data_IF_743465888744
#
_entry.id   IF_743465888744
#
_cell.length_a   1.000
_cell.length_b   1.000
_cell.length_c   1.000
_cell.angle_alpha   90.00
_cell.angle_beta   90.00
_cell.angle_gamma   90.00
#
_symmetry.space_group_name_H-M   'P 1'
#
loop_
_entity.id
_entity.type
_entity.pdbx_description
1 polymer ?
#
# COMPACT_ATOMS: atom_id res chain seq x y z
N UNK A 1 3.77 -0.67 12.00
CA UNK A 1 5.00 -0.14 11.34
C UNK A 1 6.05 -0.88 11.49
N UNK A 2 6.82 -1.03 10.37
CA UNK A 2 8.14 -1.13 10.18
C UNK A 2 9.09 -0.23 10.02
N UNK A 3 10.08 0.54 10.93
CA UNK A 3 10.73 1.55 10.56
C UNK A 3 12.05 1.81 11.28
N UNK A 4 12.90 2.26 11.27
CA UNK A 4 14.07 2.99 11.40
C UNK A 4 14.06 4.05 12.41
N UNK A 5 13.05 4.68 12.68
CA UNK A 5 13.28 5.82 13.69
C UNK A 5 12.83 5.32 15.08
N UNK A 6 13.21 6.26 15.90
CA UNK A 6 13.24 6.19 17.40
C UNK A 6 11.45 6.43 17.81
N UNK A 7 10.84 5.80 18.25
CA UNK A 7 9.22 5.84 18.25
C UNK A 7 8.88 6.36 19.78
N UNK A 8 10.41 6.22 20.52
CA UNK A 8 10.04 6.27 22.44
C UNK A 8 9.42 7.40 22.68
N UNK A 9 9.18 8.83 21.69
CA UNK A 9 9.04 9.85 22.03
C UNK A 9 7.38 9.95 22.09
N UNK A 10 6.56 8.57 22.17
CA UNK A 10 5.37 9.04 21.30
C UNK A 10 4.74 7.04 22.13
N UNK A 11 5.32 6.86 23.33
CA UNK A 11 4.82 6.19 24.30
C UNK A 11 3.45 6.51 25.41
N UNK A 12 2.74 5.96 25.50
CA UNK A 12 2.52 4.62 25.22
C UNK A 12 2.04 4.85 23.40
N UNK A 13 2.14 4.04 22.69
CA UNK A 13 1.67 3.68 21.45
C UNK A 13 -0.26 3.04 21.27
N UNK A 14 -0.97 3.38 20.82
CA UNK A 14 -2.41 3.22 20.79
C UNK A 14 -2.41 1.80 20.74
N UNK A 15 -3.49 0.74 21.01
CA UNK A 15 -3.41 -0.78 21.56
C UNK A 15 -3.78 -1.29 20.27
N UNK A 16 -3.73 -0.62 18.88
CA UNK A 16 -4.16 -1.17 17.58
C UNK A 16 -2.72 -1.26 16.96
N UNK A 17 -1.69 -0.69 17.57
CA UNK A 17 -0.72 0.12 16.65
C UNK A 17 1.09 -0.60 17.68
N UNK A 18 1.62 -1.37 16.44
CA UNK A 18 2.52 -2.03 17.04
C UNK A 18 3.96 -1.62 15.70
N UNK A 19 5.03 -0.79 16.16
CA UNK A 19 5.98 -0.12 15.87
C UNK A 19 7.13 -1.41 16.12
N UNK A 20 7.90 -1.71 14.91
CA UNK A 20 8.66 -3.18 14.59
C UNK A 20 9.77 -2.22 14.50
N UNK A 21 11.29 -2.17 15.43
CA UNK A 21 12.31 -1.50 14.84
C UNK A 21 12.88 -2.37 13.17
N UNK A 22 12.86 -1.93 12.19
CA UNK A 22 13.68 -2.84 10.97
C UNK A 22 14.74 -1.59 9.88
N UNK A 23 15.50 -2.38 9.46
CA UNK A 23 16.09 -0.65 9.03
C UNK A 23 16.10 -0.98 7.06
N UNK A 24 16.56 -0.28 6.50
CA UNK A 24 16.36 -0.49 5.11
C UNK A 24 16.69 -1.27 4.05
N UNK A 25 18.00 -1.76 4.86
CA UNK A 25 18.38 -2.88 4.58
C UNK A 25 18.15 -4.20 4.69
N UNK A 26 17.35 -4.30 5.97
CA UNK A 26 16.45 -5.70 6.08
C UNK A 26 15.33 -5.50 5.68
N UNK A 27 14.42 -4.59 5.39
CA UNK A 27 14.01 -4.48 4.31
C UNK A 27 14.45 -4.81 2.80
N UNK A 28 15.35 -4.51 2.38
CA UNK A 28 15.47 -4.80 0.79
C UNK A 28 16.13 -6.05 0.97
N UNK A 29 16.40 -6.67 2.16
CA UNK A 29 17.24 -8.11 1.65
C UNK A 29 15.36 -8.83 2.11
N UNK A 30 14.38 -8.56 2.75
CA UNK A 30 13.41 -9.46 2.82
C UNK A 30 12.72 -9.60 1.66
N UNK A 31 12.85 -8.41 0.76
CA UNK A 31 12.18 -7.84 -0.81
C UNK A 31 12.80 -9.17 -1.44
N UNK A 32 14.41 -9.04 -1.28
CA UNK A 32 14.68 -9.96 -2.18
C UNK A 32 14.80 -11.34 -2.43
N UNK A 33 14.64 -11.87 -0.93
CA UNK A 33 14.49 -13.01 -0.82
C UNK A 33 13.28 -13.52 -1.32
N UNK A 34 11.99 -12.94 -2.15
CA UNK A 34 11.02 -13.11 -2.70
C UNK A 34 11.37 -13.07 -3.92
N UNK A 35 12.17 -13.16 -4.61
CA UNK A 35 12.24 -12.66 -5.77
C UNK A 35 13.54 -13.48 -6.67
N UNK A 36 13.31 -14.51 -7.58
CA UNK A 36 14.86 -14.78 -8.09
C UNK A 36 15.38 -14.32 -9.31
N UNK A 37 15.09 -12.50 -9.12
CA UNK A 37 15.94 -11.69 -10.02
C UNK A 37 16.40 -10.41 -9.03
N UNK A 38 17.40 -10.03 -8.94
CA UNK A 38 18.13 -9.21 -8.37
C UNK A 38 17.38 -7.59 -8.60
N UNK A 39 16.34 -7.23 -7.52
CA UNK A 39 15.56 -6.15 -7.80
C UNK A 39 16.46 -4.87 -7.40
N UNK A 40 16.60 -3.89 -7.94
CA UNK A 40 16.21 -2.26 -7.74
C UNK A 40 15.38 -1.29 -6.56
N UNK A 41 15.72 -1.19 -5.28
CA UNK A 41 15.81 -0.91 -4.14
C UNK A 41 16.90 -0.07 -3.88
N UNK A 42 17.48 1.26 -4.39
CA UNK A 42 18.64 1.72 -4.23
C UNK A 42 18.11 3.12 -3.12
N UNK A 43 17.01 3.49 -2.97
CA UNK A 43 16.81 4.13 -1.65
C UNK A 43 15.17 4.09 -1.10
N UNK A 44 14.92 4.33 0.01
CA UNK A 44 13.63 4.30 0.67
C UNK A 44 12.48 4.70 -0.06
N UNK A 45 12.89 5.67 -1.08
CA UNK A 45 11.30 6.27 -1.65
C UNK A 45 11.12 5.36 -3.05
N UNK A 46 12.20 4.62 -2.99
CA UNK A 46 11.27 2.93 -4.04
C UNK A 46 10.66 2.37 -3.67
N UNK A 47 10.27 2.31 -2.42
CA UNK A 47 9.27 1.08 -1.60
C UNK A 47 7.76 1.83 -1.86
N UNK A 48 7.33 3.01 -2.57
CA UNK A 48 6.06 3.38 -3.13
C UNK A 48 5.92 2.09 -4.25
N UNK A 49 6.61 1.34 -5.09
CA UNK A 49 6.16 0.83 -6.47
C UNK A 49 6.12 -0.80 -5.21
N UNK A 50 7.14 -1.19 -4.24
CA UNK A 50 6.64 -2.31 -3.93
C UNK A 50 5.36 -2.45 -2.73
N UNK A 51 5.09 -1.38 -2.63
CA UNK A 51 3.25 -1.19 -1.38
C UNK A 51 2.41 -2.20 -1.66
N UNK A 52 2.52 -2.61 -3.14
CA UNK A 52 1.56 -3.90 -3.70
C UNK A 52 2.11 -5.58 -3.25
N UNK A 53 3.28 -5.54 -3.17
CA UNK A 53 3.64 -6.91 -2.31
C UNK A 53 3.77 -6.94 -0.95
N UNK A 54 3.39 -6.32 -0.34
CA UNK A 54 3.11 -6.38 1.44
C UNK A 54 2.33 -7.37 1.69
N UNK A 55 1.56 -7.78 1.32
CA UNK A 55 0.20 -9.21 1.73
C UNK A 55 1.15 -10.55 1.13
N UNK A 56 2.53 -10.29 0.77
CA UNK A 56 2.45 -11.28 0.05
C UNK A 56 3.95 -11.01 0.61
N UNK A 57 4.35 -10.13 1.58
CA UNK A 57 6.14 -10.09 2.75
C UNK A 57 6.17 -10.61 3.57
N UNK A 58 4.44 -10.01 3.70
CA UNK A 58 4.43 -10.12 5.52
C UNK A 58 3.19 -11.30 5.63
N UNK A 59 2.75 -12.12 4.75
CA UNK A 59 1.51 -12.78 4.89
C UNK A 59 1.49 -13.94 6.45
N UNK A 60 2.79 -14.15 7.22
CA UNK A 60 2.86 -14.29 8.69
C UNK A 60 2.01 -13.00 9.98
N UNK A 61 2.84 -12.07 9.52
CA UNK A 61 2.00 -11.10 10.29
C UNK A 61 0.48 -10.56 9.99
N UNK A 62 -0.30 -10.93 8.85
CA UNK A 62 -1.48 -10.64 8.26
C UNK A 62 -2.22 -11.97 8.53
N UNK A 63 -2.17 -13.09 8.96
CA UNK A 63 -2.40 -13.86 9.77
C UNK A 63 -3.81 -13.72 10.68
N UNK A 64 -5.35 -14.24 9.87
CA UNK A 64 -6.52 -13.57 11.02
C UNK A 64 -7.05 -12.41 10.35
N UNK A 65 -6.46 -11.70 9.62
CA UNK A 65 -7.25 -10.42 8.90
C UNK A 65 -7.96 -10.73 7.58
N UNK A 66 -9.25 -10.20 7.38
CA UNK A 66 -9.80 -10.07 6.16
C UNK A 66 -9.21 -9.39 5.15
N UNK A 67 -8.66 -7.86 5.47
CA UNK A 67 -7.78 -7.20 4.61
C UNK A 67 -6.80 -6.57 4.84
N UNK A 68 -5.68 -6.61 4.07
CA UNK A 68 -4.54 -5.85 4.55
C UNK A 68 -4.68 -4.30 3.83
N UNK A 69 -3.66 -3.36 3.68
CA UNK A 69 -3.47 -2.21 2.86
C UNK A 69 -1.99 -1.60 3.40
N UNK A 70 -2.12 -0.69 2.57
CA UNK A 70 -0.74 0.42 3.10
C UNK A 70 -1.21 1.50 2.92
N UNK A 71 -1.04 2.59 3.55
CA UNK A 71 -0.99 3.91 4.11
C UNK A 71 0.67 4.79 3.43
N UNK A 72 -0.11 5.83 3.05
CA UNK A 72 0.94 7.33 3.34
C UNK A 72 0.85 7.43 4.63
N UNK A 73 2.40 7.98 5.45
CA UNK A 73 2.21 8.46 6.82
C UNK A 73 1.87 9.40 6.98
N UNK A 74 1.79 10.64 5.96
CA UNK A 74 1.01 11.96 6.17
C UNK A 74 0.13 11.82 5.48
N UNK A 75 -0.80 11.25 5.69
CA UNK A 75 -2.40 11.07 5.41
C UNK A 75 -2.99 10.69 7.24
N UNK A 76 -4.21 12.04 6.68
CA UNK A 76 -5.06 12.09 7.80
C UNK A 76 -6.39 11.59 7.59
N UNK A 77 -6.17 10.54 8.49
CA UNK A 77 -7.56 9.65 8.24
C UNK A 77 -8.51 10.77 9.42
N UNK A 78 -9.54 9.98 8.64
CA UNK A 78 -11.10 10.02 9.29
C UNK A 78 -11.77 8.64 9.66
N UNK A 79 -12.98 8.82 9.65
CA UNK A 79 -14.20 7.72 9.71
C UNK A 79 -13.85 6.52 8.97
N UNK A 80 -12.46 5.69 8.89
CA UNK A 80 -12.62 5.03 7.67
C UNK A 80 -13.51 4.18 7.60
N UNK A 81 -13.99 3.62 8.92
CA UNK A 81 -15.19 2.76 8.62
C UNK A 81 -16.60 2.96 8.23
N UNK A 82 -16.94 4.13 8.41
CA UNK A 82 -17.83 4.93 7.51
C UNK A 82 -18.07 4.80 6.32
N UNK A 83 -16.70 4.82 5.88
CA UNK A 83 -16.50 4.81 4.27
C UNK A 83 -16.05 3.42 3.68
N UNK A 84 -15.66 2.46 4.38
CA UNK A 84 -15.62 1.44 3.77
C UNK A 84 -16.90 0.54 3.28
N UNK A 85 -16.31 0.48 2.02
CA UNK A 85 -17.91 -0.82 1.55
C UNK A 85 -18.44 -1.80 2.07
N UNK A 86 -19.38 -2.06 2.04
CA UNK A 86 -20.56 -2.95 2.91
C UNK A 86 -19.97 -4.26 2.09
N UNK A 87 -20.14 -4.01 0.57
CA UNK A 87 -19.69 -5.87 0.04
C UNK A 87 -18.59 -5.92 -0.09
N UNK A 88 -18.15 -6.89 -0.53
CA UNK A 88 -16.78 -7.59 -0.24
C UNK A 88 -16.28 -6.94 -1.61
N UNK A 89 -14.91 -6.66 -1.50
CA UNK A 89 -14.21 -6.15 -2.95
C UNK A 89 -12.83 -6.67 -2.64
N UNK A 90 -12.49 -7.23 -3.92
CA UNK A 90 -10.86 -7.81 -3.41
C UNK A 90 -9.77 -6.32 -3.46
N UNK A 91 -10.10 -5.61 -4.02
CA UNK A 91 -9.48 -4.25 -4.08
C UNK A 91 -10.12 -3.27 -3.53
N UNK A 92 -9.95 -2.44 -2.71
CA UNK A 92 -10.43 -1.00 -2.02
C UNK A 92 -9.88 0.21 -1.99
N UNK A 93 -10.37 1.17 -2.54
CA UNK A 93 -9.44 2.57 -3.05
C UNK A 93 -8.41 2.28 -3.93
N UNK A 94 -8.36 3.10 -4.85
CA UNK A 94 -7.31 3.04 -5.79
C UNK A 94 -5.50 3.41 -5.96
N UNK A 95 -5.72 4.28 -5.24
CA UNK A 95 -4.25 5.70 -4.69
C UNK A 95 -3.31 5.03 -3.76
N UNK A 96 -2.20 5.79 -3.96
CA UNK A 96 -1.34 4.70 -3.52
C UNK A 96 -1.02 5.10 -1.82
N UNK A 97 -1.62 6.77 -1.57
CA UNK A 97 -1.76 6.75 -0.53
C UNK A 97 -2.46 5.91 0.77
N UNK A 98 -4.01 4.98 0.06
CA UNK A 98 -4.39 4.41 0.91
C UNK A 98 -4.70 3.54 -0.13
N UNK A 99 -4.90 1.87 0.03
CA UNK A 99 -4.74 1.26 -0.97
C UNK A 99 -5.16 0.05 0.17
N UNK A 100 -6.29 -0.73 0.42
CA UNK A 100 -6.94 -2.43 1.07
C UNK A 100 -6.31 -3.38 -0.33
N UNK A 101 -6.36 -4.10 0.33
CA UNK A 101 -6.56 -5.74 -0.40
C UNK A 101 -7.31 -6.89 0.60
N UNK A 102 -8.19 -7.35 -0.17
CA UNK A 102 -8.27 -8.56 0.68
C UNK A 102 -7.72 -9.58 0.75
N UNK A 103 -7.21 -9.98 1.93
CA UNK A 103 -6.45 -11.22 2.69
C UNK A 103 -6.65 -12.47 2.39
N UNK A 104 -6.06 -12.65 0.92
CA UNK A 104 -6.21 -14.26 0.36
C UNK A 104 -4.99 -14.70 -0.34
N UNK A 105 -4.74 -15.88 -0.56
CA UNK A 105 -3.08 -16.47 -0.82
C UNK A 105 -3.20 -15.70 -1.84
N UNK A 106 -4.34 -15.67 -3.46
CA UNK A 106 -4.70 -15.63 -4.21
C UNK A 106 -4.27 -13.71 -4.93
N UNK A 107 -5.18 -13.12 -3.99
CA UNK A 107 -4.95 -11.93 -4.44
C UNK A 107 -3.29 -10.90 -3.25
N UNK A 108 -3.15 -11.60 -2.93
CA UNK A 108 -1.87 -11.01 -2.20
C UNK A 108 -0.57 -11.17 -3.35
N UNK A 109 -0.77 -12.15 -4.49
CA UNK A 109 0.06 -12.46 -5.39
C UNK A 109 -0.56 -12.10 -6.83
N UNK A 110 -1.79 -11.34 -7.04
CA UNK A 110 -1.59 -10.65 -7.97
C UNK A 110 -1.75 -9.67 -8.56
N UNK A 111 -0.05 -9.01 -8.15
CA UNK A 111 0.59 -8.29 -8.23
C UNK A 111 1.81 -8.94 -9.66
N UNK A 112 1.88 -10.14 -9.71
CA UNK A 112 2.21 -11.19 -10.47
C UNK A 112 1.95 -11.46 -11.49
N UNK A 113 0.38 -10.97 -11.81
CA UNK A 113 -0.37 -10.97 -13.01
C UNK A 113 0.36 -10.69 -14.58
N UNK A 114 0.29 -11.72 -15.04
CA UNK A 114 0.67 -11.43 -16.48
C UNK A 114 0.00 -10.36 -17.43
N UNK A 115 -0.39 -9.41 -17.14
CA UNK A 115 -1.48 -8.25 -17.53
C UNK A 115 -0.88 -6.84 -17.22
N UNK A 116 -1.23 -5.75 -17.59
CA UNK A 116 -1.08 -4.41 -17.54
C UNK A 116 0.69 -4.38 -17.22
N UNK A 117 1.18 -3.81 -16.12
CA UNK A 117 2.55 -3.15 -16.21
C UNK A 117 3.24 -4.59 -15.59
N UNK A 118 4.30 -5.24 -16.31
CA UNK A 118 4.90 -5.99 -15.41
C UNK A 118 5.45 -5.42 -13.90
N UNK A 119 5.35 -5.91 -13.31
CA UNK A 119 6.04 -6.38 -12.11
C UNK A 119 8.07 -6.31 -12.10
N UNK A 120 8.19 -7.21 -13.19
CA UNK A 120 9.58 -7.62 -12.57
C UNK A 120 10.43 -6.48 -13.28
N UNK A 121 9.45 -5.65 -14.33
CA UNK A 121 10.22 -4.13 -15.18
C UNK A 121 10.43 -3.27 -13.62
N UNK A 122 9.24 -3.06 -13.18
CA UNK A 122 8.61 -2.44 -11.65
C UNK A 122 9.97 -2.39 -10.91
N UNK A 123 10.49 -3.86 -10.64
CA UNK A 123 10.93 -4.30 -9.64
C UNK A 123 12.83 -3.98 -10.26
N UNK A 124 13.26 -4.19 -11.28
CA UNK A 124 14.62 -4.37 -11.97
C UNK A 124 14.79 -3.11 -12.49
N UNK A 125 13.83 -1.60 -12.28
CA UNK A 125 14.39 -0.28 -12.80
C UNK A 125 14.57 0.82 -11.47
N UNK A 126 15.51 1.99 -11.80
CA UNK A 126 15.85 3.00 -10.45
C UNK A 126 14.54 3.77 -10.30
N UNK A 127 14.11 3.63 -11.51
CA UNK A 127 12.90 5.09 -11.93
C UNK A 127 11.52 4.60 -10.78
N UNK A 128 10.19 5.17 -10.63
CA UNK A 128 9.37 4.94 -9.47
C UNK A 128 8.35 4.50 -10.61
N UNK A 129 8.07 3.50 -10.88
CA UNK A 129 6.73 3.59 -12.12
C UNK A 129 5.35 3.60 -11.30
N UNK A 130 5.10 4.26 -10.54
CA UNK A 130 4.10 4.27 -10.25
C UNK A 130 3.08 3.19 -9.83
N UNK A 131 4.04 1.75 -9.70
CA UNK A 131 2.82 0.20 -9.62
C UNK A 131 1.92 0.13 -8.42
N UNK A 132 1.92 0.88 -7.42
CA UNK A 132 0.96 0.89 -6.88
C UNK A 132 -0.04 1.66 -6.89
N UNK A 133 -0.47 2.73 -7.61
CA UNK A 133 -1.41 3.50 -8.57
C UNK A 133 -1.92 2.63 -9.86
N UNK A 134 -2.03 3.51 -10.84
CA UNK A 134 -2.38 4.03 -12.50
C UNK A 134 -1.23 4.34 -12.74
N UNK A 135 -0.68 3.26 -13.70
CA UNK A 135 -0.90 2.57 -14.53
C UNK A 135 -0.80 0.87 -13.93
N UNK A 136 -0.12 0.97 -12.95
CA UNK A 136 0.00 -0.01 -12.32
C UNK A 136 -1.58 -0.90 -11.33
N UNK A 137 -1.30 -1.52 -10.37
CA UNK A 137 -1.90 -2.15 -9.62
C UNK A 137 -3.93 -1.98 -10.23
N UNK A 138 -4.22 -0.73 -10.13
CA UNK A 138 -5.30 -0.54 -10.64
C UNK A 138 -5.90 -0.90 -12.12
N UNK A 139 -4.94 -0.87 -12.98
CA UNK A 139 -5.03 -1.36 -13.95
C UNK A 139 -4.85 -3.25 -14.63
N UNK A 140 -4.08 -3.45 -13.70
CA UNK A 140 -3.89 -4.66 -13.40
C UNK A 140 -5.48 -5.52 -13.17
N UNK A 141 -6.17 -4.98 -11.98
CA UNK A 141 -7.31 -5.47 -11.51
C UNK A 141 -8.11 -5.57 -12.75
N UNK A 142 -8.36 -4.04 -13.30
CA UNK A 142 -9.46 -3.77 -14.82
C UNK A 142 -9.41 -4.74 -15.48
N UNK A 143 -7.96 -4.93 -16.05
CA UNK A 143 -7.74 -6.34 -17.14
C UNK A 143 -8.22 -7.34 -16.79
N UNK A 144 -8.02 -7.62 -15.56
CA UNK A 144 -9.16 -9.15 -14.59
C UNK A 144 -10.16 -9.03 -14.93
N UNK A 145 -11.00 -7.97 -15.33
CA UNK A 145 -12.48 -7.84 -14.73
C UNK A 145 -12.72 -8.26 -13.24
N UNK A 146 -11.68 -7.73 -12.50
CA UNK A 146 -12.06 -8.01 -10.80
C UNK A 146 -12.27 -6.67 -10.47
N UNK A 147 -13.65 -6.65 -9.54
CA UNK A 147 -14.18 -5.63 -9.04
C UNK A 147 -13.23 -5.01 -7.74
N UNK A 148 -13.15 -3.50 -8.15
CA UNK A 148 -12.54 -2.99 -7.21
C UNK A 148 -13.52 -1.71 -6.67
N UNK A 149 -13.83 -1.34 -5.57
CA UNK A 149 -14.18 -0.32 -5.32
C UNK A 149 -13.18 1.42 -4.99
N UNK A 150 -13.64 2.15 -6.01
CA UNK A 150 -12.71 3.64 -6.65
C UNK A 150 -13.55 4.80 -5.94
N UNK A 151 -14.20 4.33 -4.33
CA UNK A 151 -15.10 5.48 -4.01
C UNK A 151 -14.21 6.80 -3.97
N UNK A 152 -14.45 8.48 -4.04
CA UNK A 152 -14.24 9.47 -3.92
C UNK A 152 -13.91 9.91 -2.77
N UNK A 153 -13.62 8.54 -1.45
CA UNK A 153 -14.16 9.60 -0.10
C UNK A 153 -12.42 9.84 0.37
N UNK A 154 -11.51 10.71 -0.29
CA UNK A 154 -10.65 11.20 -0.07
C UNK A 154 -10.23 12.68 -0.46
N UNK A 155 -9.65 13.34 -0.26
CA UNK A 155 -9.27 14.77 -0.56
C UNK A 155 -7.74 14.47 -0.74
N UNK A 156 -7.03 15.86 -2.04
CA UNK A 156 -5.58 15.85 -1.53
C UNK A 156 -5.96 17.15 -1.59
N UNK A 157 -4.92 17.82 -0.66
CA UNK A 157 -4.51 19.06 -0.78
C UNK A 157 -3.70 19.92 -2.23
N UNK A 158 -4.19 20.77 -2.33
CA UNK A 158 -3.97 21.47 -3.88
C UNK A 158 -2.22 22.02 -3.69
N UNK A 159 -1.70 22.19 -4.35
CA UNK A 159 -0.08 22.76 -3.48
C UNK A 159 -0.02 23.88 -3.73
N UNK A 160 -0.85 24.80 -4.34
CA UNK A 160 -0.82 25.69 -4.74
C UNK A 160 -2.39 26.77 -4.09
N UNK A 161 -3.13 26.10 -2.97
CA UNK A 161 -3.94 27.09 -2.18
C UNK A 161 -3.51 26.53 -0.95
N UNK A 162 -3.42 27.85 -0.10
CA UNK A 162 -2.39 28.58 0.78
C UNK A 162 -3.83 28.16 2.40
N UNK A 163 -4.70 27.71 2.03
CA UNK A 163 -6.05 27.76 2.94
C UNK A 163 -6.99 27.05 2.27
N UNK A 164 -7.26 25.64 2.82
CA UNK A 164 -8.15 24.78 2.81
C UNK A 164 -9.42 24.45 4.18
N UNK A 165 -10.86 24.30 3.81
CA UNK A 165 -11.52 24.00 5.16
C UNK A 165 -12.04 22.38 4.71
N UNK A 166 -12.01 22.07 5.93
CA UNK A 166 -12.66 20.52 5.81
C UNK A 166 -14.04 20.43 5.90
N UNK A 167 -14.79 20.62 4.98
CA UNK A 167 -16.36 20.69 5.19
C UNK A 167 -16.51 19.30 5.72
N UNK A 168 -16.71 18.66 6.64
CA UNK A 168 -18.25 17.46 6.65
C UNK A 168 -19.28 17.50 6.61
N UNK A 169 -19.48 17.33 5.50
CA UNK A 169 -20.96 17.19 5.56
C UNK A 169 -21.73 15.55 5.93
N UNK A 170 -22.38 15.78 7.02
CA UNK A 170 -22.93 14.77 7.62
C UNK A 170 -24.17 14.65 7.05
#
# INVERSE_FOLDING_TARGET
LYGDCDVSAYLPLPPNVKCIFYTFEQMKAKIQSKFDFTIELSRPYKLCDYKPIYGYLFEEDLTGYDYWGHIDLDTILGDLRAYFPKEAYEKVYQFGHLTMYRNTPENNRRFMADVGQDYRKSFTTSFITVFDELPGMKKKYDLLGIPQYSGHDFADIARRRKNFTLNSEI
#
